data_IF_601591737111
#
_entry.id   IF_601591737111
#
_cell.length_a   1.000
_cell.length_b   1.000
_cell.length_c   1.000
_cell.angle_alpha   90.00
_cell.angle_beta   90.00
_cell.angle_gamma   90.00
#
_symmetry.space_group_name_H-M   'P 1'
#
loop_
_entity.id
_entity.type
_entity.pdbx_description
1 polymer ?
#
# COMPACT_ATOMS: atom_id res chain seq x y z
N UNK A 1 37.85 40.08 -6.66
CA UNK A 1 36.09 39.90 -7.26
C UNK A 1 35.59 38.87 -8.22
N UNK A 2 35.41 39.09 -9.52
CA UNK A 2 34.99 38.34 -10.43
C UNK A 2 35.94 37.37 -10.73
N UNK A 3 36.46 36.81 -10.50
CA UNK A 3 37.40 35.40 -10.93
C UNK A 3 36.74 34.42 -9.55
N UNK A 4 36.63 35.20 -8.65
CA UNK A 4 35.75 34.18 -7.22
C UNK A 4 34.30 33.49 -7.58
N UNK A 5 33.50 35.22 -8.15
CA UNK A 5 32.40 34.16 -8.53
C UNK A 5 31.87 33.45 -9.30
N UNK A 6 33.21 33.36 -10.52
CA UNK A 6 33.31 31.97 -11.79
C UNK A 6 33.29 31.44 -10.95
N UNK A 7 34.45 30.61 -9.85
CA UNK A 7 34.84 29.96 -9.14
C UNK A 7 33.95 29.50 -8.59
N UNK A 8 33.35 30.13 -7.61
CA UNK A 8 31.98 29.54 -7.00
C UNK A 8 30.99 29.11 -7.61
N UNK A 9 30.93 29.54 -9.21
CA UNK A 9 29.55 29.14 -10.06
C UNK A 9 30.27 27.48 -10.56
N UNK A 10 31.27 27.78 -11.30
CA UNK A 10 31.61 26.73 -11.31
C UNK A 10 31.67 25.61 -10.15
N UNK A 11 31.73 25.83 -8.92
CA UNK A 11 31.81 24.64 -8.15
C UNK A 11 30.52 24.06 -7.80
N UNK A 12 29.60 25.00 -7.92
CA UNK A 12 28.12 24.81 -7.59
C UNK A 12 27.79 23.73 -9.21
N UNK A 13 28.20 23.38 -10.11
CA UNK A 13 28.05 22.64 -11.11
C UNK A 13 29.06 21.77 -10.50
N UNK A 14 29.79 21.48 -10.42
CA UNK A 14 31.41 20.56 -10.08
C UNK A 14 31.23 19.81 -9.06
N UNK A 15 30.53 20.22 -8.02
CA UNK A 15 30.62 19.69 -6.52
C UNK A 15 29.50 20.23 -5.98
N UNK A 16 28.65 20.32 -6.50
CA UNK A 16 27.04 20.56 -5.85
C UNK A 16 26.41 19.56 -5.10
N UNK A 17 25.32 19.68 -4.77
CA UNK A 17 24.06 18.66 -4.30
C UNK A 17 23.49 18.37 -5.43
N UNK A 18 23.51 17.03 -5.76
CA UNK A 18 23.01 15.78 -6.85
C UNK A 18 21.89 16.53 -7.41
N UNK A 19 21.25 17.10 -6.12
CA UNK A 19 19.34 17.71 -6.27
C UNK A 19 19.17 18.78 -7.47
N UNK A 20 20.87 19.44 -7.31
CA UNK A 20 20.65 21.01 -7.77
C UNK A 20 22.18 20.51 -9.17
N UNK A 21 21.92 19.14 -9.80
CA UNK A 21 22.98 19.08 -10.99
C UNK A 21 21.83 19.43 -11.85
N UNK A 22 22.73 19.80 -13.04
CA UNK A 22 22.14 20.27 -14.56
C UNK A 22 22.98 19.18 -16.31
N UNK A 23 23.36 18.13 -15.81
CA UNK A 23 23.87 16.66 -16.41
C UNK A 23 22.33 16.66 -17.74
N UNK A 24 23.39 15.94 -19.17
CA UNK A 24 22.27 15.60 -19.57
C UNK A 24 21.22 14.30 -19.26
N UNK A 25 21.75 13.63 -18.52
CA UNK A 25 20.73 12.47 -17.61
C UNK A 25 19.17 13.40 -17.03
N UNK A 26 19.49 14.54 -16.69
CA UNK A 26 18.34 15.45 -15.71
C UNK A 26 17.45 16.02 -17.28
N UNK A 27 17.71 15.87 -18.42
CA UNK A 27 17.04 16.79 -19.57
C UNK A 27 15.42 16.62 -19.15
N UNK A 28 15.57 15.44 -18.96
CA UNK A 28 13.96 14.91 -18.76
C UNK A 28 13.42 15.33 -17.26
N UNK A 29 14.12 15.40 -16.58
CA UNK A 29 13.63 15.38 -15.03
C UNK A 29 13.03 16.80 -14.84
N UNK A 30 12.00 17.32 -14.59
CA UNK A 30 11.11 18.51 -14.25
C UNK A 30 10.21 18.08 -12.69
N UNK A 31 11.12 18.46 -11.82
CA UNK A 31 10.53 18.36 -10.08
C UNK A 31 9.43 19.40 -10.31
N UNK A 32 8.41 18.91 -10.38
CA UNK A 32 7.05 19.54 -9.81
C UNK A 32 7.09 19.91 -8.80
N UNK A 33 6.52 21.13 -8.66
CA UNK A 33 6.14 22.37 -7.87
C UNK A 33 4.71 22.23 -7.01
N UNK A 34 4.14 21.39 -7.75
CA UNK A 34 2.65 21.38 -7.65
C UNK A 34 2.45 20.71 -5.92
N UNK A 35 1.03 20.87 -5.43
CA UNK A 35 0.95 20.14 -4.22
C UNK A 35 0.56 18.61 -4.30
N UNK A 36 1.03 18.05 -3.21
CA UNK A 36 0.48 16.00 -3.73
C UNK A 36 -0.97 15.65 -4.15
N UNK A 37 -1.43 16.67 -3.25
CA UNK A 37 -3.21 16.12 -3.84
C UNK A 37 -3.68 16.61 -5.21
N UNK A 38 -2.98 17.62 -5.56
CA UNK A 38 -2.85 18.02 -7.10
C UNK A 38 -2.46 16.66 -8.29
N UNK A 39 -1.47 16.60 -7.63
CA UNK A 39 -0.91 15.20 -8.67
C UNK A 39 -1.31 14.03 -8.67
N UNK A 40 -2.27 13.74 -7.58
CA UNK A 40 -2.81 12.24 -6.93
C UNK A 40 -3.96 12.78 -7.78
N UNK A 41 -4.53 13.82 -7.89
CA UNK A 41 -5.95 13.88 -8.34
C UNK A 41 -5.97 14.05 -9.71
N UNK A 42 -4.60 14.55 -9.95
CA UNK A 42 -4.63 14.36 -12.24
C UNK A 42 -3.99 12.95 -12.71
N UNK A 43 -3.02 11.86 -11.56
CA UNK A 43 -2.49 11.11 -12.22
C UNK A 43 -3.33 9.57 -11.57
N UNK A 44 -3.71 9.59 -10.26
CA UNK A 44 -4.32 8.55 -9.78
C UNK A 44 -4.54 7.23 -10.10
N UNK A 45 -5.70 7.70 -11.61
CA UNK A 45 -6.13 7.01 -12.59
C UNK A 45 -5.37 5.98 -13.17
N UNK A 46 -4.67 6.90 -13.77
CA UNK A 46 -3.52 6.45 -14.54
C UNK A 46 -2.47 5.41 -13.64
N UNK A 47 -2.02 6.00 -12.55
CA UNK A 47 -0.80 5.42 -11.70
C UNK A 47 -1.52 3.69 -11.17
N UNK A 48 -2.63 3.53 -11.12
CA UNK A 48 -3.23 2.76 -10.49
C UNK A 48 -3.67 1.74 -11.86
N UNK A 49 -3.92 2.05 -12.97
CA UNK A 49 -4.21 1.49 -13.98
C UNK A 49 -3.06 0.95 -14.43
N UNK A 50 -1.54 1.45 -14.42
CA UNK A 50 -0.46 0.96 -14.92
C UNK A 50 0.21 -0.12 -13.74
N UNK A 51 -0.17 0.05 -12.85
CA UNK A 51 0.17 -0.79 -11.64
C UNK A 51 -0.71 -1.89 -11.48
N UNK A 52 -1.73 -1.75 -11.72
CA UNK A 52 -2.63 -3.24 -12.36
C UNK A 52 -1.99 -4.09 -13.67
N UNK A 53 -1.98 -3.14 -14.63
CA UNK A 53 -1.19 -3.79 -15.54
C UNK A 53 0.06 -4.36 -15.12
N UNK A 54 1.05 -4.16 -15.03
CA UNK A 54 2.54 -3.79 -14.07
C UNK A 54 2.15 -5.71 -13.19
N UNK A 55 1.02 -5.75 -12.64
CA UNK A 55 0.84 -6.97 -11.84
C UNK A 55 0.64 -8.33 -12.71
N UNK A 56 -0.43 -8.36 -13.67
CA UNK A 56 -0.72 -8.92 -14.54
C UNK A 56 0.18 -9.22 -15.64
N UNK A 57 1.05 -8.68 -16.20
CA UNK A 57 2.07 -8.74 -16.81
C UNK A 57 3.55 -9.21 -16.67
N UNK A 58 3.67 -8.67 -15.36
CA UNK A 58 5.39 -9.09 -14.90
C UNK A 58 5.22 -9.50 -13.64
N UNK A 59 5.88 -10.83 -13.65
CA UNK A 59 6.35 -11.63 -12.48
C UNK A 59 6.76 -11.47 -11.30
N UNK A 60 7.14 -9.95 -11.43
CA UNK A 60 8.19 -9.72 -10.18
C UNK A 60 7.62 -8.67 -9.31
N UNK A 61 6.50 -8.13 -10.73
CA UNK A 61 5.62 -6.94 -10.05
C UNK A 61 4.72 -7.96 -8.59
N UNK A 62 3.99 -8.81 -9.66
CA UNK A 62 3.08 -10.00 -8.89
C UNK A 62 4.08 -10.48 -7.97
N UNK A 63 4.93 -11.26 -8.14
CA UNK A 63 5.11 -11.69 -6.66
C UNK A 63 6.00 -10.41 -5.34
N UNK A 64 6.28 -9.20 -5.85
CA UNK A 64 6.09 -8.06 -5.00
C UNK A 64 4.73 -7.93 -3.96
N UNK A 65 3.67 -7.59 -4.83
CA UNK A 65 2.91 -7.62 -4.19
C UNK A 65 2.31 -8.75 -3.08
N UNK A 66 2.29 -10.03 -3.57
CA UNK A 66 2.32 -11.72 -3.07
C UNK A 66 2.97 -11.15 -1.60
N UNK A 67 4.56 -10.81 -1.77
CA UNK A 67 5.21 -10.84 -0.82
C UNK A 67 5.27 -10.11 0.40
N UNK A 68 3.89 -8.85 0.29
CA UNK A 68 3.78 -7.55 0.69
C UNK A 68 3.08 -8.32 1.47
N UNK A 69 1.61 -8.63 1.00
CA UNK A 69 0.57 -9.26 1.75
C UNK A 69 0.58 -10.75 2.50
N UNK A 70 1.64 -11.25 2.57
CA UNK A 70 2.08 -12.70 3.40
C UNK A 70 2.71 -12.06 4.22
N UNK A 71 4.12 -11.11 4.22
CA UNK A 71 4.36 -10.57 5.27
C UNK A 71 3.75 -9.60 6.46
N UNK A 72 2.45 -8.78 5.67
CA UNK A 72 1.96 -7.77 6.15
C UNK A 72 0.73 -8.45 7.41
N UNK A 73 0.13 -9.73 6.22
CA UNK A 73 -0.80 -10.40 7.27
C UNK A 73 -0.54 -11.35 8.18
N UNK A 74 0.18 -12.31 7.33
CA UNK A 74 1.21 -13.47 7.96
C UNK A 74 -0.02 -14.68 8.43
N UNK A 75 -0.01 -14.88 9.28
CA UNK A 75 -0.86 -15.95 9.88
C UNK A 75 -1.89 -15.70 9.75
N UNK A 76 -2.43 -14.26 10.09
CA UNK A 76 -3.93 -13.72 9.80
C UNK A 76 -3.83 -12.66 11.50
N UNK A 77 -4.23 -11.54 11.25
CA UNK A 77 -4.25 -10.41 12.19
C UNK A 77 -5.40 -11.43 13.49
N UNK A 78 -5.55 -11.51 14.38
CA UNK A 78 -6.47 -11.79 15.04
C UNK A 78 -6.52 -11.27 16.64
N UNK A 79 -7.46 -11.20 17.06
CA UNK A 79 -8.26 -10.56 18.38
C UNK A 79 -6.94 -11.04 19.74
N UNK A 80 -6.31 -10.31 20.41
CA UNK A 80 -6.24 -11.23 21.49
C UNK A 80 -6.93 -10.53 23.09
N UNK A 81 -8.17 -11.52 23.34
CA UNK A 81 -8.83 -11.11 24.24
C UNK A 81 -8.07 -10.92 26.05
N UNK A 82 -8.62 -10.35 26.73
CA UNK A 82 -7.87 -9.50 28.01
C UNK A 82 -8.78 -10.30 29.02
N UNK A 83 -9.54 -10.81 28.72
CA UNK A 83 -10.39 -12.24 29.88
C UNK A 83 -10.11 -12.59 30.62
N UNK A 84 -10.08 -12.45 31.66
CA UNK A 84 -9.49 -13.28 32.64
C UNK A 84 -9.56 -14.26 33.02
N UNK A 85 -11.44 -14.81 32.76
CA UNK A 85 -12.05 -16.22 32.74
C UNK A 85 -11.79 -17.02 31.87
N UNK A 86 -11.15 -18.20 31.83
CA UNK A 86 -10.54 -18.85 30.89
C UNK A 86 -11.63 -19.66 29.87
N UNK A 87 -12.69 -19.97 30.60
CA UNK A 87 -14.02 -20.49 30.16
C UNK A 87 -14.84 -19.50 29.10
N UNK A 88 -14.55 -18.10 29.88
CA UNK A 88 -15.43 -17.20 28.96
C UNK A 88 -14.55 -16.87 27.54
N UNK A 89 -13.23 -16.96 27.77
CA UNK A 89 -12.34 -16.61 26.59
C UNK A 89 -12.14 -17.67 25.52
N UNK A 90 -12.14 -18.83 25.79
CA UNK A 90 -12.78 -19.99 25.33
C UNK A 90 -13.79 -19.75 24.34
N UNK A 91 -15.04 -19.67 25.08
CA UNK A 91 -16.36 -19.44 24.11
C UNK A 91 -16.54 -18.64 23.82
N UNK A 92 -15.43 -16.92 23.80
CA UNK A 92 -15.86 -16.28 22.58
C UNK A 92 -14.22 -16.27 21.35
N UNK A 93 -13.69 -17.31 21.61
CA UNK A 93 -12.65 -17.72 20.87
C UNK A 93 -13.40 -18.40 19.99
N UNK A 94 -14.45 -19.89 19.81
CA UNK A 94 -15.16 -20.05 19.35
C UNK A 94 -15.93 -19.35 18.75
N UNK A 95 -16.53 -18.29 18.98
CA UNK A 95 -17.37 -17.32 18.52
C UNK A 95 -16.80 -17.00 17.42
N UNK A 96 -15.59 -16.52 17.74
CA UNK A 96 -14.51 -15.67 16.48
C UNK A 96 -14.76 -16.46 15.19
N UNK A 97 -13.84 -17.89 15.59
CA UNK A 97 -13.51 -18.75 14.71
C UNK A 97 -15.11 -18.99 13.81
N UNK A 98 -15.70 -19.03 14.00
CA UNK A 98 -17.02 -19.55 13.51
C UNK A 98 -17.64 -17.90 12.96
N UNK A 99 -17.34 -17.07 13.27
CA UNK A 99 -17.51 -15.84 12.64
C UNK A 99 -16.63 -15.88 11.79
N UNK A 100 -15.26 -16.15 11.68
CA UNK A 100 -14.60 -15.85 10.23
C UNK A 100 -14.54 -16.40 9.13
N UNK A 101 -15.25 -17.61 9.15
CA UNK A 101 -16.10 -18.18 8.19
C UNK A 101 -17.04 -17.46 7.78
N UNK A 102 -17.84 -16.48 7.90
CA UNK A 102 -18.98 -15.88 7.83
C UNK A 102 -18.48 -14.30 7.56
N UNK A 103 -17.27 -14.00 7.45
CA UNK A 103 -16.74 -12.42 7.63
C UNK A 103 -17.30 -12.46 6.15
N UNK A 104 -17.08 -13.51 4.88
CA UNK A 104 -17.03 -12.86 3.49
C UNK A 104 -18.89 -12.77 3.08
N UNK A 105 -19.29 -11.98 2.64
CA UNK A 105 -20.49 -11.75 2.72
C UNK A 105 -20.42 -12.46 1.12
N UNK A 106 -19.63 -12.69 0.57
CA UNK A 106 -20.21 -13.77 -1.21
C UNK A 106 -19.34 -14.85 -0.66
N UNK A 107 -19.32 -15.47 0.61
CA UNK A 107 -18.47 -16.81 0.63
C UNK A 107 -17.04 -16.94 -0.38
N UNK A 108 -16.13 -16.48 -0.68
CA UNK A 108 -15.12 -16.89 -1.30
C UNK A 108 -14.39 -16.56 -0.69
N UNK A 109 -13.99 -16.51 0.68
CA UNK A 109 -13.06 -16.33 1.32
C UNK A 109 -13.53 -16.36 3.10
N UNK A 110 -12.59 -16.46 3.97
CA UNK A 110 -12.46 -16.40 5.58
C UNK A 110 -12.05 -14.84 5.79
N UNK A 111 -12.27 -14.34 7.19
CA UNK A 111 -11.75 -13.56 7.63
C UNK A 111 -10.42 -12.95 7.07
N UNK A 112 -9.65 -14.01 7.35
CA UNK A 112 -8.11 -13.61 6.86
C UNK A 112 -7.94 -13.63 5.50
N UNK A 113 -8.32 -14.23 4.49
CA UNK A 113 -7.95 -14.24 3.39
C UNK A 113 -8.91 -12.99 2.75
N UNK A 114 -9.91 -11.96 3.47
CA UNK A 114 -10.59 -10.37 3.55
C UNK A 114 -8.99 -9.91 3.90
N UNK A 115 -8.49 -10.09 4.80
CA UNK A 115 -7.49 -9.26 5.28
C UNK A 115 -6.16 -9.46 4.50
N UNK A 116 -5.99 -10.53 3.49
CA UNK A 116 -4.91 -10.76 2.22
C UNK A 116 -5.26 -10.07 1.14
N UNK A 117 -6.40 -10.05 0.79
CA UNK A 117 -7.21 -9.52 -0.09
C UNK A 117 -6.74 -7.74 0.40
N UNK A 118 -7.18 -7.07 1.23
CA UNK A 118 -6.91 -6.01 1.77
C UNK A 118 -5.43 -5.41 1.31
N UNK A 119 -4.44 -5.97 2.16
CA UNK A 119 -3.11 -5.71 2.49
C UNK A 119 -2.52 -5.80 0.62
N UNK A 120 -3.20 -6.77 -0.07
CA UNK A 120 -2.96 -6.50 -1.70
C UNK A 120 -3.31 -5.25 -2.50
N UNK A 121 -4.39 -4.94 -2.35
CA UNK A 121 -4.49 -4.26 -2.75
C UNK A 121 -4.66 -2.10 -2.16
N UNK A 122 -4.06 -2.36 -0.57
CA UNK A 122 -3.43 -1.23 -0.02
C UNK A 122 -2.21 -1.22 -1.14
N UNK A 123 -1.26 -2.35 -1.33
CA UNK A 123 -0.22 -1.83 -1.99
C UNK A 123 -0.35 -2.15 -3.27
N UNK A 124 -1.36 -2.44 -4.29
CA UNK A 124 -1.29 -1.91 -5.30
C UNK A 124 -2.17 -1.07 -6.01
N UNK A 125 -3.17 -0.32 -5.28
CA UNK A 125 -3.88 0.71 -5.68
C UNK A 125 -4.22 1.36 -4.42
N UNK A 126 -3.07 1.60 -3.22
CA UNK A 126 -2.72 2.49 -2.33
C UNK A 126 -4.10 2.61 -1.23
N UNK A 127 -5.28 2.32 -1.53
CA UNK A 127 -6.21 2.28 -0.59
C UNK A 127 -7.42 0.94 -0.94
N UNK A 128 -8.37 0.97 0.19
CA UNK A 128 -9.67 -0.38 -0.12
C UNK A 128 -10.43 0.40 0.88
N UNK A 129 -11.61 -0.31 0.57
CA UNK A 129 -13.04 0.20 1.38
C UNK A 129 -13.90 -1.24 1.76
N UNK A 130 -13.61 -1.30 3.13
CA UNK A 130 -14.64 -2.44 3.51
C UNK A 130 -16.07 -1.81 3.87
N UNK A 131 -17.10 -2.70 3.07
CA UNK A 131 -18.59 -2.48 3.71
C UNK A 131 -18.80 -3.48 4.76
N UNK A 132 -19.43 -2.91 5.85
CA UNK A 132 -20.26 -3.75 6.44
C UNK A 132 -21.49 -3.84 6.49
N UNK A 133 -21.82 -5.42 5.83
CA UNK A 133 -23.58 -5.71 5.65
C UNK A 133 -23.66 -6.30 6.56
N UNK A 134 -25.25 -5.40 7.29
CA UNK A 134 -26.01 -6.37 8.23
C UNK A 134 -26.33 -7.89 7.23
N UNK A 135 -26.16 -9.04 8.16
CA UNK A 135 -27.14 -9.90 7.46
C UNK A 135 -28.41 -10.11 8.33
N UNK A 136 -29.19 -10.57 7.32
CA UNK A 136 -30.59 -10.87 8.00
C UNK A 136 -30.77 -12.80 7.94
N UNK A 137 -31.38 -12.62 9.06
CA UNK A 137 -31.80 -14.22 9.29
C UNK A 137 -32.31 -15.16 8.54
N UNK A 138 -32.20 -14.67 7.00
CA UNK A 138 -32.72 -15.78 6.12
C UNK A 138 -31.45 -15.58 5.23
N UNK A 139 -30.43 -14.87 5.22
CA UNK A 139 -29.05 -14.69 4.89
C UNK A 139 -28.61 -15.98 4.98
#
# INVERSE_FOLDING_TARGET
MAFEAFRQRLGSIIGGFDAAQAHRRLRGFRASRAHVNTLIAASGETITARARWLVRNNGYAANAVESFASNVVGDGIKPSSTIADAAKKEELQALWLAWTDDADAEGLTDFYGLQRRAAREVFLSGEVFIRIRPRRAED
#
